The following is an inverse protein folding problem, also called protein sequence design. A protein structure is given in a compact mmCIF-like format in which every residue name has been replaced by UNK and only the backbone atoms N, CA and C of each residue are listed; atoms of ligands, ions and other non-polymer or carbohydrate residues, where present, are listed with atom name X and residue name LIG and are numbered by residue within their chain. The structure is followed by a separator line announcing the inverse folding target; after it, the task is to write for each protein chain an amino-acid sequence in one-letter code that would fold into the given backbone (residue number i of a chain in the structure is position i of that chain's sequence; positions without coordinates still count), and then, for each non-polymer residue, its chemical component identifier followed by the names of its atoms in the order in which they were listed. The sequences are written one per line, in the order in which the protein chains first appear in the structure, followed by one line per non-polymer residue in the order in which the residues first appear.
data_IF_387538916241
#
_entry.id   IF_387538916241
#
_cell.length_a   1.000
_cell.length_b   1.000
_cell.length_c   1.000
_cell.angle_alpha   90.00
_cell.angle_beta   90.00
_cell.angle_gamma   90.00
#
_symmetry.space_group_name_H-M   'P 1'
#
loop_
_entity.id
_entity.type
_entity.pdbx_description
1 polymer ?
#
# COMPACT_ATOMS: atom_id res chain seq x y z
N UNK A 1 -52.90 -48.11 17.80
CA UNK A 1 -51.60 -47.97 18.67
C UNK A 1 -50.42 -48.64 17.34
N UNK A 2 -49.82 -47.67 16.79
CA UNK A 2 -48.45 -47.88 15.80
C UNK A 2 -48.35 -46.46 15.17
N UNK A 3 -47.68 -45.42 15.99
CA UNK A 3 -47.18 -44.16 14.94
C UNK A 3 -45.87 -43.85 16.12
N UNK A 4 -44.78 -44.29 16.49
CA UNK A 4 -44.19 -43.35 16.91
C UNK A 4 -42.33 -44.24 17.33
N UNK A 5 -42.45 -45.92 16.10
CA UNK A 5 -41.48 -46.28 16.31
C UNK A 5 -40.37 -46.34 14.49
N UNK A 6 -41.00 -45.60 14.13
CA UNK A 6 -40.34 -45.05 12.82
C UNK A 6 -39.11 -44.06 12.31
N UNK A 7 -39.47 -42.84 13.32
CA UNK A 7 -38.81 -41.88 13.57
C UNK A 7 -36.93 -42.05 13.97
N UNK A 8 -37.39 -42.98 15.13
CA UNK A 8 -35.90 -43.25 15.53
C UNK A 8 -35.35 -44.13 15.16
N UNK A 9 -35.77 -45.36 14.14
CA UNK A 9 -34.93 -45.80 12.93
C UNK A 9 -34.15 -44.95 11.96
N UNK A 10 -35.27 -44.01 11.05
CA UNK A 10 -34.21 -42.89 10.25
C UNK A 10 -33.12 -42.18 11.40
N UNK A 11 -33.30 -41.78 12.40
CA UNK A 11 -32.38 -41.00 12.36
C UNK A 11 -30.74 -42.06 12.79
N UNK A 12 -31.02 -43.10 14.05
CA UNK A 12 -30.07 -44.11 13.64
C UNK A 12 -29.32 -44.81 12.50
N UNK A 13 -29.84 -44.65 11.44
CA UNK A 13 -29.58 -45.12 9.81
C UNK A 13 -29.22 -43.88 9.23
N UNK A 14 -28.92 -42.56 9.86
CA UNK A 14 -28.34 -41.33 9.71
C UNK A 14 -27.47 -41.23 10.06
N UNK A 15 -27.11 -41.42 11.23
CA UNK A 15 -26.36 -41.06 12.15
C UNK A 15 -25.07 -42.65 11.74
N UNK A 16 -25.69 -43.63 11.45
CA UNK A 16 -24.76 -44.58 10.84
C UNK A 16 -24.36 -44.50 9.78
N UNK A 17 -25.06 -44.27 8.59
CA UNK A 17 -23.97 -42.80 7.50
C UNK A 17 -23.19 -42.36 7.51
N UNK A 18 -23.11 -41.17 8.22
CA UNK A 18 -22.80 -40.57 8.51
C UNK A 18 -21.22 -40.91 9.35
N UNK A 19 -21.03 -41.85 10.06
CA UNK A 19 -20.06 -42.68 10.58
C UNK A 19 -19.40 -43.45 9.58
N UNK A 20 -20.35 -44.33 8.78
CA UNK A 20 -19.05 -44.78 7.67
C UNK A 20 -18.62 -43.80 6.78
N UNK A 21 -18.95 -42.67 6.34
CA UNK A 21 -18.70 -41.41 5.64
C UNK A 21 -17.21 -41.49 6.07
N UNK A 22 -17.51 -41.11 7.67
CA UNK A 22 -16.01 -40.53 8.54
C UNK A 22 -15.10 -41.64 8.51
N UNK A 23 -15.49 -42.77 8.91
CA UNK A 23 -14.37 -43.44 8.32
C UNK A 23 -13.90 -44.16 7.34
N UNK A 24 -14.50 -44.14 6.41
CA UNK A 24 -14.07 -43.88 4.99
C UNK A 24 -13.40 -42.82 4.53
N UNK A 25 -13.88 -41.33 4.93
CA UNK A 25 -12.49 -40.39 4.69
C UNK A 25 -11.65 -40.42 5.52
N UNK A 26 -11.56 -41.10 7.02
CA UNK A 26 -10.78 -41.06 7.62
C UNK A 26 -9.65 -42.55 7.43
N UNK A 27 -10.13 -43.21 6.47
CA UNK A 27 -9.61 -44.36 6.20
C UNK A 27 -8.88 -43.98 4.50
N UNK A 28 -9.60 -42.48 3.61
CA UNK A 28 -9.16 -42.05 2.87
C UNK A 28 -7.77 -41.56 3.34
N UNK A 29 -7.59 -40.62 3.99
CA UNK A 29 -6.68 -39.90 4.65
C UNK A 29 -5.88 -40.76 5.03
N UNK A 30 -6.15 -41.42 5.55
CA UNK A 30 -5.07 -42.85 6.15
C UNK A 30 -4.24 -43.45 5.28
N UNK A 31 -4.75 -43.76 3.85
CA UNK A 31 -4.15 -44.62 2.67
C UNK A 31 -3.29 -43.44 1.80
N UNK A 32 -4.30 -42.45 1.86
CA UNK A 32 -3.39 -41.66 0.93
C UNK A 32 -2.45 -40.62 1.80
N UNK A 33 -0.92 -41.67 1.58
CA UNK A 33 0.15 -40.66 1.64
C UNK A 33 0.18 -39.03 1.29
N UNK A 34 -0.56 -38.34 2.18
CA UNK A 34 -0.18 -36.76 2.03
C UNK A 34 1.51 -36.48 1.59
N UNK A 35 2.17 -36.73 0.30
CA UNK A 35 3.40 -36.39 0.18
C UNK A 35 3.45 -34.94 -0.09
N UNK A 36 4.34 -34.56 1.17
CA UNK A 36 4.98 -33.65 1.35
C UNK A 36 5.61 -33.07 0.42
N UNK A 37 6.22 -32.16 -0.50
CA UNK A 37 7.02 -31.61 -1.19
C UNK A 37 8.29 -31.92 -0.55
N UNK A 38 9.30 -32.62 -1.40
CA UNK A 38 10.28 -33.19 -1.09
C UNK A 38 11.76 -32.26 -0.27
N UNK A 39 11.03 -30.64 -0.48
CA UNK A 39 11.76 -29.81 0.09
C UNK A 39 11.80 -29.34 1.94
N UNK A 40 10.67 -30.48 2.29
CA UNK A 40 10.72 -30.29 3.91
C UNK A 40 11.30 -31.68 4.32
N UNK A 41 11.91 -33.09 4.07
CA UNK A 41 12.19 -33.95 4.35
C UNK A 41 13.47 -34.17 4.65
N UNK A 42 14.54 -33.04 3.93
CA UNK A 42 16.05 -33.01 4.02
C UNK A 42 16.51 -31.84 5.29
N UNK A 43 15.54 -31.19 5.57
CA UNK A 43 15.76 -30.65 6.96
C UNK A 43 15.81 -31.44 8.67
N UNK A 44 16.99 -31.65 8.60
CA UNK A 44 16.82 -32.41 9.66
C UNK A 44 17.20 -31.71 11.25
N UNK A 45 16.11 -30.78 10.98
CA UNK A 45 16.53 -29.95 12.42
C UNK A 45 15.29 -30.06 13.42
N UNK A 46 16.01 -29.94 15.01
CA UNK A 46 15.27 -30.49 15.82
C UNK A 46 14.78 -29.46 16.32
N UNK A 47 13.15 -29.90 16.80
CA UNK A 47 11.95 -28.96 16.81
C UNK A 47 12.44 -28.58 18.83
N UNK A 48 12.88 -27.30 18.74
CA UNK A 48 12.98 -26.69 19.68
C UNK A 48 11.72 -25.43 19.83
N UNK A 49 10.72 -24.60 20.81
CA UNK A 49 9.66 -24.27 20.82
C UNK A 49 10.16 -22.73 20.29
N UNK A 50 11.33 -22.28 19.86
CA UNK A 50 11.50 -20.77 19.74
C UNK A 50 11.55 -21.00 17.99
N UNK A 51 11.55 -22.23 17.68
CA UNK A 51 11.12 -22.04 16.20
C UNK A 51 9.86 -22.05 15.01
N UNK A 52 9.16 -22.58 16.04
CA UNK A 52 7.49 -22.33 15.73
C UNK A 52 7.06 -21.42 15.68
N UNK A 53 7.40 -20.15 15.86
CA UNK A 53 6.53 -18.76 16.00
C UNK A 53 7.02 -18.56 14.31
N UNK A 54 8.22 -18.69 13.87
CA UNK A 54 8.76 -18.27 12.68
C UNK A 54 7.98 -18.95 11.86
N UNK A 55 7.52 -20.15 12.23
CA UNK A 55 6.79 -21.25 11.20
C UNK A 55 5.30 -20.97 10.63
N UNK A 56 4.97 -20.49 12.14
CA UNK A 56 3.56 -19.64 12.35
C UNK A 56 3.10 -18.58 11.34
N UNK A 57 4.21 -17.66 10.96
CA UNK A 57 4.43 -16.30 10.42
C UNK A 57 3.73 -16.71 8.60
N UNK A 58 4.27 -18.50 8.35
CA UNK A 58 4.01 -18.43 7.39
C UNK A 58 2.86 -19.07 7.02
N UNK A 59 1.65 -19.58 7.57
CA UNK A 59 0.35 -19.87 7.67
C UNK A 59 -0.90 -18.91 8.36
N UNK A 60 -0.24 -17.44 9.08
CA UNK A 60 -0.92 -16.78 9.02
C UNK A 60 -0.70 -15.26 7.44
N UNK A 61 -0.59 -15.82 6.66
CA UNK A 61 -0.65 -15.17 5.47
C UNK A 61 -1.68 -14.38 4.43
N UNK A 62 -2.39 -14.07 5.53
CA UNK A 62 -3.27 -13.11 5.06
C UNK A 62 -2.29 -11.64 5.48
N UNK A 63 -0.86 -11.73 4.89
CA UNK A 63 -0.47 -10.29 5.31
C UNK A 63 -1.33 -9.25 5.32
N UNK A 64 -1.56 -8.22 6.51
CA UNK A 64 -1.83 -7.00 6.25
C UNK A 64 -0.89 -6.38 5.29
N UNK A 65 -1.61 -6.22 4.00
CA UNK A 65 -0.94 -4.70 3.46
C UNK A 65 -0.08 -4.19 4.38
N UNK A 66 0.74 -4.02 4.19
CA UNK A 66 1.47 -2.77 5.09
C UNK A 66 1.60 -1.29 3.88
N UNK A 67 0.43 -0.67 4.57
CA UNK A 67 0.52 0.90 3.31
C UNK A 67 1.67 1.53 3.80
N UNK A 68 2.38 2.01 2.82
CA UNK A 68 3.39 2.68 3.17
C UNK A 68 2.73 4.27 3.46
N UNK A 69 3.89 5.18 5.02
CA UNK A 69 2.88 6.41 5.39
C UNK A 69 3.12 7.42 4.67
N UNK A 70 3.56 7.57 3.20
CA UNK A 70 3.24 8.49 2.00
C UNK A 70 2.00 8.49 1.75
N UNK A 71 1.45 7.44 1.07
CA UNK A 71 0.08 7.30 1.11
C UNK A 71 -0.66 8.05 1.89
N UNK A 72 -0.75 7.91 3.21
CA UNK A 72 -1.29 8.46 4.40
C UNK A 72 -0.87 10.00 4.17
N UNK A 73 0.03 10.93 3.69
CA UNK A 73 0.81 12.07 3.45
C UNK A 73 0.06 12.53 1.88
N UNK A 74 0.52 11.88 1.18
CA UNK A 74 -0.74 12.00 -0.20
C UNK A 74 -2.65 11.80 -0.15
N UNK A 75 -2.66 11.46 0.92
CA UNK A 75 -4.36 11.53 1.16
C UNK A 75 -4.49 12.95 1.95
N UNK A 76 -4.23 12.98 3.16
CA UNK A 76 -3.67 14.55 3.29
C UNK A 76 -3.79 15.54 2.82
N UNK A 77 -2.75 15.66 1.97
CA UNK A 77 -2.66 16.55 1.08
C UNK A 77 -3.22 16.99 -0.25
N UNK A 78 -4.09 15.89 -0.82
CA UNK A 78 -4.73 15.77 -1.96
C UNK A 78 -6.50 15.62 -1.25
N UNK A 79 -6.58 15.94 -0.55
CA UNK A 79 -8.01 16.07 0.03
C UNK A 79 -8.50 17.40 -0.01
N UNK A 80 -9.50 18.06 -0.62
CA UNK A 80 -9.91 19.08 -1.10
C UNK A 80 -10.81 19.91 0.49
N UNK A 81 -11.11 18.96 1.45
CA UNK A 81 -11.45 19.10 2.34
C UNK A 81 -10.76 20.62 3.76
N UNK A 82 -11.55 21.51 3.70
CA UNK A 82 -10.50 22.52 4.80
C UNK A 82 -10.42 21.44 5.97
N UNK A 83 -10.81 20.76 6.43
CA UNK A 83 -10.60 20.29 7.59
C UNK A 83 -9.07 19.48 8.01
N UNK A 84 -8.71 19.24 6.66
CA UNK A 84 -7.53 18.50 6.61
C UNK A 84 -6.55 19.55 6.21
N UNK A 85 -6.57 20.63 6.38
CA UNK A 85 -5.51 21.14 5.79
C UNK A 85 -4.48 22.07 7.07
N UNK A 86 -4.84 21.78 8.54
CA UNK A 86 -4.07 22.16 9.36
C UNK A 86 -3.95 21.18 10.10
N UNK A 87 -3.95 19.87 10.06
CA UNK A 87 -4.12 18.59 11.06
C UNK A 87 -2.68 18.37 11.82
N UNK A 88 -1.53 18.78 10.88
CA UNK A 88 0.15 18.10 11.66
C UNK A 88 0.07 19.51 12.09
N UNK A 89 -0.67 20.49 11.80
CA UNK A 89 -0.07 21.89 12.97
C UNK A 89 -0.42 22.03 14.04
N UNK A 90 -1.70 21.37 14.65
CA UNK A 90 -2.38 21.35 15.25
C UNK A 90 -2.13 20.48 16.17
N UNK A 91 -1.10 19.36 16.11
CA UNK A 91 -1.04 18.55 17.28
C UNK A 91 0.48 18.81 18.10
N UNK A 92 -0.08 19.16 19.46
CA UNK A 92 0.92 19.83 20.29
C UNK A 92 2.09 18.77 20.99
N UNK A 93 1.99 17.43 20.21
CA UNK A 93 2.84 16.10 20.39
C UNK A 93 3.73 15.67 19.12
N UNK A 94 3.36 16.59 17.98
CA UNK A 94 3.28 16.13 16.36
C UNK A 94 5.23 15.81 16.25
N UNK A 95 5.56 14.68 16.54
CA UNK A 95 7.18 14.74 16.17
C UNK A 95 7.00 14.12 14.50
N UNK A 96 7.73 14.74 13.27
CA UNK A 96 7.46 14.39 11.59
C UNK A 96 8.42 13.44 11.44
N UNK A 97 9.58 13.47 12.59
CA UNK A 97 10.69 13.00 12.26
C UNK A 97 10.61 11.22 13.01
N UNK A 98 9.37 11.05 13.38
CA UNK A 98 9.08 9.80 13.81
C UNK A 98 7.88 8.89 12.65
N UNK A 99 7.93 7.63 12.77
CA UNK A 99 6.55 7.37 12.10
C UNK A 99 5.64 7.61 12.35
N UNK A 100 4.79 7.97 11.74
CA UNK A 100 3.03 8.41 11.52
C UNK A 100 2.20 7.48 10.96
N UNK A 101 1.08 7.13 12.48
CA UNK A 101 0.08 6.01 11.97
C UNK A 101 -1.10 6.83 11.07
N UNK A 102 -0.91 5.77 9.86
CA UNK A 102 -1.93 6.54 8.95
C UNK A 102 -3.09 7.40 9.75
N UNK A 103 -4.03 6.74 10.51
CA UNK A 103 -5.38 7.08 11.24
C UNK A 103 -5.02 8.82 11.10
N UNK A 104 -3.68 9.53 11.64
CA UNK A 104 -3.19 11.00 11.87
C UNK A 104 -3.64 11.31 10.78
N UNK A 105 -3.41 10.73 9.55
CA UNK A 105 -3.97 11.63 7.80
C UNK A 105 -5.05 11.48 7.66
N UNK A 106 -5.95 11.05 8.07
CA UNK A 106 -8.07 11.08 7.51
C UNK A 106 -8.26 11.42 9.12
N UNK A 107 -8.41 12.97 9.45
CA UNK A 107 -9.23 12.94 10.76
C UNK A 107 -10.85 13.55 10.29
N UNK A 108 -11.37 12.52 11.36
CA UNK A 108 -13.09 12.75 11.52
C UNK A 108 -13.67 12.09 10.38
N UNK A 109 -13.18 10.91 9.86
CA UNK A 109 -13.62 10.04 9.09
C UNK A 109 -13.99 8.65 9.85
N UNK A 110 -15.09 8.81 10.25
CA UNK A 110 -16.07 8.13 11.43
C UNK A 110 -15.75 6.46 10.72
N UNK A 111 -15.57 6.30 9.93
CA UNK A 111 -15.24 5.37 9.05
C UNK A 111 -13.89 4.54 9.05
N UNK A 112 -12.93 3.54 9.47
CA UNK A 112 -11.49 3.93 9.45
C UNK A 112 -11.41 3.26 7.95
N UNK A 113 -10.46 4.35 7.23
CA UNK A 113 -9.91 4.50 5.59
C UNK A 113 -9.73 2.99 5.71
N UNK A 114 -10.05 2.90 4.59
CA UNK A 114 -9.11 1.39 3.68
C UNK A 114 -8.72 1.70 3.10
N UNK A 115 -6.61 1.74 4.03
CA UNK A 115 -5.81 1.63 3.32
C UNK A 115 -5.60 1.50 1.84
N UNK A 116 -5.80 0.14 1.33
CA UNK A 116 -5.73 -0.29 0.78
C UNK A 116 -6.01 0.08 -0.67
N UNK A 117 -7.70 0.05 -0.61
CA UNK A 117 -8.40 0.68 -1.22
C UNK A 117 -8.44 1.97 -1.75
N UNK A 118 -7.93 2.89 -0.53
CA UNK A 118 -7.25 4.15 -0.72
C UNK A 118 -6.08 4.33 -1.61
N UNK A 119 -4.81 3.58 -1.63
CA UNK A 119 -3.62 3.68 -2.58
C UNK A 119 -4.14 3.41 -3.62
N UNK A 120 -4.79 2.35 -4.22
CA UNK A 120 -5.54 2.18 -5.19
C UNK A 120 -6.19 3.21 -5.86
N UNK A 121 -7.26 3.93 -5.24
CA UNK A 121 -7.62 5.31 -5.63
C UNK A 121 -6.39 6.60 -5.89
N UNK A 122 -6.04 6.41 -5.26
CA UNK A 122 -4.39 7.52 -4.97
C UNK A 122 -3.89 7.46 -6.38
N UNK A 123 -3.49 5.82 -6.55
CA UNK A 123 -2.62 5.54 -7.88
C UNK A 123 -3.26 5.60 -9.27
N UNK A 124 -4.49 6.09 -9.07
CA UNK A 124 -5.35 5.92 -10.25
C UNK A 124 -5.86 7.64 -10.86
N UNK A 125 -5.69 8.36 -9.74
CA UNK A 125 -6.24 9.57 -9.54
C UNK A 125 -4.84 10.58 -9.56
N UNK A 126 -3.72 10.42 -9.21
CA UNK A 126 -2.56 10.99 -8.66
C UNK A 126 -1.70 10.24 -8.81
N UNK A 127 -0.83 9.22 -10.08
CA UNK A 127 -0.21 8.22 -9.91
C UNK A 127 1.35 9.45 -10.13
N UNK A 128 1.01 10.42 -10.64
CA UNK A 128 2.60 11.65 -10.39
C UNK A 128 2.05 12.80 -9.41
N UNK A 129 2.68 12.90 -8.12
CA UNK A 129 2.51 13.84 -7.34
C UNK A 129 3.95 15.06 -7.14
N UNK A 130 4.18 15.96 -7.43
CA UNK A 130 5.12 16.94 -7.18
C UNK A 130 4.71 18.09 -5.74
N UNK A 131 5.45 17.35 -5.29
CA UNK A 131 5.70 18.91 -3.68
C UNK A 131 6.42 19.22 -4.69
N UNK A 132 6.05 20.94 -4.25
CA UNK A 132 6.68 21.95 -4.63
C UNK A 132 6.64 23.17 -4.09
N UNK A 133 7.52 24.26 -4.27
CA UNK A 133 7.31 25.66 -3.77
C UNK A 133 7.19 26.71 -5.14
N UNK A 134 6.29 27.42 -5.07
CA UNK A 134 5.67 28.09 -5.45
C UNK A 134 6.77 29.42 -6.11
N UNK A 135 7.63 29.87 -5.45
CA UNK A 135 8.70 30.87 -5.78
C UNK A 135 10.18 30.44 -6.51
N UNK A 136 10.19 28.41 -5.92
CA UNK A 136 11.33 27.94 -5.94
C UNK A 136 12.10 27.91 -8.03
N UNK A 137 12.91 28.21 -8.24
CA UNK A 137 13.57 28.44 -9.76
C UNK A 137 13.49 26.68 -9.86
N UNK A 138 14.33 25.61 -9.43
CA UNK A 138 13.79 24.49 -9.57
C UNK A 138 12.75 23.67 -9.60
N UNK A 139 11.74 24.22 -8.69
CA UNK A 139 10.26 23.78 -8.95
C UNK A 139 9.59 24.27 -10.17
N UNK A 140 10.02 25.22 -10.90
CA UNK A 140 9.65 26.00 -12.20
C UNK A 140 10.24 24.93 -13.04
N UNK A 141 11.13 24.42 -13.11
CA UNK A 141 12.21 23.86 -14.14
C UNK A 141 11.45 22.58 -13.86
N UNK A 142 11.21 21.67 -12.36
CA UNK A 142 11.10 20.71 -13.07
C UNK A 142 9.19 20.13 -13.48
N UNK A 143 8.57 21.10 -13.04
CA UNK A 143 6.72 21.18 -14.00
C UNK A 143 7.31 21.92 -15.10
N UNK A 144 7.48 22.36 -15.53
CA UNK A 144 8.03 22.97 -16.89
C UNK A 144 8.26 21.66 -17.77
N UNK A 145 9.39 20.62 -17.46
CA UNK A 145 9.81 19.62 -17.76
C UNK A 145 8.61 18.23 -17.97
N UNK A 146 7.89 17.98 -16.84
CA UNK A 146 6.83 17.40 -16.48
C UNK A 146 5.33 17.57 -17.81
N UNK A 147 5.32 19.16 -17.50
CA UNK A 147 4.18 19.59 -18.66
C UNK A 147 4.72 19.34 -20.18
N UNK A 148 5.86 19.39 -20.49
CA UNK A 148 6.17 19.12 -22.23
C UNK A 148 5.61 17.44 -22.63
N UNK A 149 5.75 16.04 -21.08
CA UNK A 149 5.55 15.41 -21.61
C UNK A 149 3.56 14.87 -21.94
N UNK A 150 2.78 16.26 -21.48
CA UNK A 150 1.50 15.79 -21.40
C UNK A 150 0.44 14.74 -20.78
N UNK A 151 1.25 14.53 -19.39
CA UNK A 151 0.61 13.37 -19.18
C UNK A 151 -0.74 13.64 -18.94
N UNK A 152 -1.09 11.99 -19.17
CA UNK A 152 -2.77 11.65 -18.02
C UNK A 152 -2.69 10.28 -18.05
N UNK A 153 -3.16 10.54 -16.42
CA UNK A 153 -3.62 11.77 -15.52
C UNK A 153 -2.60 12.74 -15.33
N UNK A 154 -2.68 14.66 -15.27
CA UNK A 154 -2.30 15.33 -15.21
C UNK A 154 -1.34 14.56 -13.66
N UNK A 155 0.28 15.98 -13.17
CA UNK A 155 0.34 15.59 -12.45
C UNK A 155 0.11 16.50 -11.19
N UNK A 156 -0.43 16.15 -10.40
CA UNK A 156 -0.87 16.68 -8.90
C UNK A 156 0.05 17.13 -8.21
N UNK A 157 0.25 18.62 -8.85
CA UNK A 157 0.94 19.74 -7.40
C UNK A 157 0.67 20.47 -6.25
N UNK A 158 1.28 19.71 -5.52
CA UNK A 158 1.69 20.54 -4.16
C UNK A 158 2.58 21.82 -3.34
N UNK A 159 1.82 22.80 -3.78
CA UNK A 159 2.40 24.13 -3.04
C UNK A 159 2.85 24.13 -1.63
N UNK A 160 3.55 23.45 -1.42
CA UNK A 160 3.95 23.64 0.32
C UNK A 160 4.07 24.43 0.94
N UNK A 161 4.84 25.54 0.26
CA UNK A 161 5.33 26.82 1.00
C UNK A 161 3.57 27.61 0.95
N UNK A 162 2.68 27.40 0.65
CA UNK A 162 1.17 27.84 0.43
C UNK A 162 0.36 27.22 1.56
N UNK A 163 1.12 26.24 2.29
CA UNK A 163 0.54 25.20 3.67
C UNK A 163 0.63 25.92 4.82
N UNK A 164 -0.06 25.91 5.64
CA UNK A 164 0.15 26.27 7.52
C UNK A 164 1.21 25.07 8.03
N UNK A 165 0.82 23.72 7.21
CA UNK A 165 1.50 22.70 7.84
C UNK A 165 3.00 22.49 6.82
N UNK A 166 3.83 23.15 6.24
CA UNK A 166 4.85 23.50 5.33
C UNK A 166 6.08 22.81 6.17
N UNK A 167 6.34 23.37 7.23
CA UNK A 167 7.31 22.56 7.92
C UNK A 167 6.83 21.35 8.07
N UNK A 168 6.32 20.44 8.80
CA UNK A 168 5.65 19.22 9.04
C UNK A 168 5.58 18.36 7.89
N UNK A 169 5.00 18.89 6.29
CA UNK A 169 5.11 18.23 5.31
C UNK A 169 6.85 17.94 4.97
N UNK A 170 7.73 18.76 5.24
CA UNK A 170 8.93 18.90 4.56
C UNK A 170 9.62 18.06 5.52
N UNK A 171 9.43 18.04 7.17
CA UNK A 171 10.09 17.19 7.77
C UNK A 171 9.78 15.47 7.10
N UNK A 172 8.22 15.51 7.18
CA UNK A 172 8.28 13.85 6.93
C UNK A 172 8.87 13.57 5.73
N UNK A 173 8.42 14.24 4.11
CA UNK A 173 9.25 14.02 3.24
C UNK A 173 10.89 14.17 3.54
N UNK A 174 11.40 14.57 3.89
CA UNK A 174 12.77 14.15 4.37
C UNK A 174 12.75 12.93 5.02
N UNK A 175 12.32 12.43 5.60
CA UNK A 175 12.45 11.08 6.22
C UNK A 175 11.89 10.08 5.60
N UNK A 176 10.76 9.89 5.12
CA UNK A 176 10.27 9.19 3.70
C UNK A 176 11.00 8.93 2.31
N UNK A 177 11.45 10.15 2.00
CA UNK A 177 12.17 10.22 0.39
C UNK A 177 13.69 10.77 0.69
N UNK A 178 14.32 10.71 1.98
CA UNK A 178 15.48 11.01 2.26
C UNK A 178 15.76 12.72 1.15
N UNK A 179 14.51 13.30 0.25
CA UNK A 179 15.22 14.52 0.42
C UNK A 179 14.49 15.79 0.98
N UNK A 180 15.39 16.52 1.46
CA UNK A 180 15.42 18.02 2.14
C UNK A 180 15.11 18.67 1.14
N UNK A 181 15.01 18.66 0.00
CA UNK A 181 15.12 20.01 -1.19
C UNK A 181 13.27 19.47 -1.68
N UNK A 182 13.21 21.23 -2.35
CA UNK A 182 12.30 20.92 -3.19
C UNK A 182 12.58 21.93 -4.69
N UNK A 183 11.77 20.47 -5.75
CA UNK A 183 10.84 19.94 -5.81
C UNK A 183 10.83 18.30 -5.19
N UNK A 184 10.24 17.79 -4.99
CA UNK A 184 10.29 16.60 -4.78
C UNK A 184 9.17 15.54 -5.72
N UNK A 185 9.69 14.85 -6.68
CA UNK A 185 8.47 14.19 -7.55
C UNK A 185 8.81 12.65 -7.31
N UNK A 186 7.05 12.83 -7.08
CA UNK A 186 6.13 11.56 -6.54
C UNK A 186 5.85 10.49 -7.70
N UNK A 187 6.58 9.26 -7.79
CA UNK A 187 5.61 8.17 -8.69
C UNK A 187 5.38 6.98 -8.17
N UNK A 188 3.41 6.73 -7.88
CA UNK A 188 3.05 5.68 -7.41
C UNK A 188 3.63 5.50 -5.76
N UNK A 189 3.76 6.37 -5.29
CA UNK A 189 4.35 6.41 -3.42
C UNK A 189 5.81 6.36 -3.86
N UNK A 190 6.45 6.17 -4.70
CA UNK A 190 8.21 6.20 -4.53
C UNK A 190 8.72 7.41 -4.92
N UNK A 191 9.15 8.18 -4.53
CA UNK A 191 9.86 9.15 -5.03
C UNK A 191 11.44 9.05 -6.62
N UNK A 192 11.11 9.85 -6.88
CA UNK A 192 12.15 9.66 -8.54
C UNK A 192 13.00 11.07 -8.28
N UNK A 193 12.72 11.80 -6.93
CA UNK A 193 14.22 12.74 -7.27
C UNK A 193 13.32 13.92 -7.30
N UNK A 194 14.59 15.06 -7.46
CA UNK A 194 14.50 16.75 -6.97
C UNK A 194 14.58 17.05 -8.92
N UNK A 195 14.54 18.33 -9.33
CA UNK A 195 14.69 18.84 -10.13
C UNK A 195 15.78 18.21 -11.08
N UNK A 196 17.26 17.89 -10.84
CA UNK A 196 18.02 17.28 -11.44
C UNK A 196 18.17 16.01 -11.51
N UNK A 197 17.65 15.02 -11.00
CA UNK A 197 17.76 13.87 -10.85
C UNK A 197 16.74 13.96 -12.12
N UNK A 198 15.11 14.44 -11.97
CA UNK A 198 14.19 14.14 -12.93
C UNK A 198 14.71 14.55 -14.31
N UNK A 199 15.74 15.73 -14.59
CA UNK A 199 16.30 16.29 -15.67
C UNK A 199 17.20 14.89 -15.92
N UNK A 200 17.69 14.35 -15.45
CA UNK A 200 18.64 13.09 -15.52
C UNK A 200 18.04 11.93 -16.12
N UNK A 201 17.08 11.82 -15.43
CA UNK A 201 16.15 10.88 -15.94
C UNK A 201 15.56 10.92 -17.52
N UNK A 202 15.05 11.87 -18.09
CA UNK A 202 14.74 12.73 -19.08
C UNK A 202 16.11 12.47 -20.13
N UNK A 203 17.37 12.91 -19.66
CA UNK A 203 18.36 12.66 -20.42
C UNK A 203 18.55 11.38 -21.04
N UNK A 204 18.82 10.71 -20.09
CA UNK A 204 18.68 9.00 -20.37
C UNK A 204 17.67 8.56 -20.92
N UNK A 205 16.80 9.19 -21.02
CA UNK A 205 15.60 8.84 -22.07
C UNK A 205 14.64 7.83 -20.92
N UNK A 206 14.92 7.64 -19.75
CA UNK A 206 14.04 6.74 -18.60
C UNK A 206 12.93 7.47 -18.24
N UNK A 207 13.14 8.33 -17.92
CA UNK A 207 11.76 9.53 -17.44
C UNK A 207 10.37 8.78 -18.04
N UNK A 208 10.53 8.83 -19.17
CA UNK A 208 8.48 8.63 -20.39
C UNK A 208 8.82 6.93 -19.77
N UNK A 209 9.69 6.24 -19.61
CA UNK A 209 9.34 4.92 -19.21
C UNK A 209 9.10 4.33 -17.81
N UNK A 210 9.50 5.20 -17.02
CA UNK A 210 8.80 5.50 -15.67
C UNK A 210 7.24 5.36 -15.77
N UNK A 211 6.94 6.62 -16.56
CA UNK A 211 5.28 7.28 -16.43
C UNK A 211 4.18 6.22 -17.26
N UNK A 212 5.43 5.56 -17.83
CA UNK A 212 4.47 3.95 -18.74
C UNK A 212 4.28 2.87 -17.51
N UNK A 213 5.23 2.54 -16.90
CA UNK A 213 5.42 1.75 -15.95
C UNK A 213 4.00 1.49 -14.96
N UNK A 214 3.93 3.37 -14.68
CA UNK A 214 2.87 3.47 -13.53
C UNK A 214 1.59 3.34 -13.75
N UNK A 215 1.25 3.07 -15.68
CA UNK A 215 0.10 3.40 -16.17
C UNK A 215 -0.66 4.57 -16.47
N UNK A 216 0.49 5.82 -16.73
CA UNK A 216 0.27 7.18 -17.15
C UNK A 216 0.48 7.16 -18.60
N UNK A 217 -0.24 7.76 -19.03
CA UNK A 217 -0.29 7.82 -20.71
C UNK A 217 0.55 8.50 -21.23
N UNK A 218 1.37 8.92 -22.07
CA UNK A 218 2.26 10.15 -22.22
C UNK A 218 1.64 10.88 -24.10
N UNK A 219 1.62 11.86 -24.06
CA UNK A 219 0.94 11.76 -25.30
C UNK A 219 1.77 12.64 -26.04
N UNK A 220 2.73 13.30 -25.67
CA UNK A 220 3.93 14.31 -25.98
C UNK A 220 5.26 13.87 -25.62
N UNK A 221 6.17 13.80 -26.52
CA UNK A 221 7.42 13.37 -26.44
C UNK A 221 8.29 15.17 -25.76
N UNK A 222 8.58 14.76 -24.57
CA UNK A 222 9.42 16.12 -24.59
C UNK A 222 10.18 16.60 -25.59
N UNK A 223 10.67 17.35 -26.48
CA UNK A 223 11.55 17.61 -27.13
C UNK A 223 12.95 17.99 -26.54
N UNK A 224 14.14 16.95 -26.91
CA UNK A 224 15.43 17.18 -26.68
C UNK A 224 16.24 18.23 -26.62
#
# INVERSE_FOLDING_TARGET
MASLATTTIRRRRLIALIVVVLIIFLLFVRTSELELPDVLRDAGVPLSKGNFAHIMKGKLRFSSVEVDEIYGLIHLVTNDDHEHQHVLSQSPKFDPTKPVNLTLYAPGEENEVNWVEEVERLNEKYPVVVFSKSFCPYSAKAKKLLESYSLRPPPKVIEVDLRDDSIQIKAILTRLTEKSTFPNVIVRGTSIGGSDDVQQLHREKELKRIFEKAGVQVTADAEE
#
